data_IF_869924513614
#
_entry.id   IF_869924513614
#
_cell.length_a   1.000
_cell.length_b   1.000
_cell.length_c   1.000
_cell.angle_alpha   90.00
_cell.angle_beta   90.00
_cell.angle_gamma   90.00
#
_symmetry.space_group_name_H-M   'P 1'
#
loop_
_entity.id
_entity.type
_entity.pdbx_description
1 polymer ?
#
# COMPACT_ATOMS: atom_id res chain seq x y z
N UNK A 1 -16.81 -26.01 -17.73
CA UNK A 1 -15.84 -25.44 -18.42
C UNK A 1 -15.11 -24.52 -16.89
N UNK A 2 -13.28 -25.77 -16.79
CA UNK A 2 -13.18 -24.94 -15.92
C UNK A 2 -12.66 -24.00 -15.29
N UNK A 3 -13.03 -23.91 -14.18
CA UNK A 3 -13.07 -21.80 -13.57
C UNK A 3 -11.86 -21.75 -13.13
N UNK A 4 -10.55 -22.30 -13.67
CA UNK A 4 -9.11 -21.89 -12.95
C UNK A 4 -9.27 -20.39 -12.89
N UNK A 5 -9.45 -20.40 -11.45
CA UNK A 5 -8.76 -19.54 -10.81
C UNK A 5 -7.18 -18.90 -10.34
N UNK A 6 -6.76 -19.89 -10.26
CA UNK A 6 -5.03 -19.55 -9.84
C UNK A 6 -4.50 -20.25 -11.24
N UNK A 7 -3.41 -18.86 -11.29
CA UNK A 7 -2.02 -19.99 -12.24
C UNK A 7 -1.07 -19.42 -12.18
N UNK A 8 0.15 -20.21 -11.65
CA UNK A 8 1.05 -19.99 -11.06
C UNK A 8 2.14 -20.67 -12.51
N UNK A 9 3.46 -19.62 -12.78
CA UNK A 9 3.97 -19.73 -13.50
C UNK A 9 5.29 -19.61 -13.79
N UNK A 10 6.14 -19.68 -12.14
CA UNK A 10 7.01 -19.14 -11.70
C UNK A 10 8.18 -19.42 -11.61
N UNK A 11 9.73 -19.08 -11.97
CA UNK A 11 10.87 -19.26 -12.46
C UNK A 11 11.22 -20.14 -13.50
N UNK A 12 9.70 -20.31 -14.78
CA UNK A 12 9.68 -20.30 -15.84
C UNK A 12 10.52 -19.78 -17.12
N UNK A 13 12.26 -20.33 -16.78
CA UNK A 13 13.01 -19.38 -17.52
C UNK A 13 13.11 -19.72 -18.96
N UNK A 14 11.73 -20.34 -19.57
CA UNK A 14 11.42 -19.91 -21.37
C UNK A 14 10.18 -19.26 -21.66
N UNK A 15 9.60 -19.18 -20.27
CA UNK A 15 8.91 -17.94 -20.51
C UNK A 15 9.00 -16.54 -20.48
N UNK A 16 9.13 -16.56 -21.56
CA UNK A 16 9.70 -14.67 -21.92
C UNK A 16 8.27 -14.15 -22.70
N UNK A 17 7.41 -15.00 -23.23
CA UNK A 17 5.84 -14.02 -23.55
C UNK A 17 5.04 -14.93 -22.77
N UNK A 18 3.46 -13.73 -22.76
CA UNK A 18 2.73 -14.78 -22.17
C UNK A 18 1.45 -14.31 -23.22
N UNK A 19 0.29 -15.50 -23.84
CA UNK A 19 -0.41 -15.10 -25.39
C UNK A 19 -1.21 -14.52 -24.90
N UNK A 20 -2.32 -13.71 -25.71
CA UNK A 20 -2.85 -12.22 -25.58
C UNK A 20 -4.18 -13.01 -25.11
N UNK A 21 -4.63 -14.43 -25.39
CA UNK A 21 -5.53 -15.30 -25.01
C UNK A 21 -5.54 -15.18 -23.42
N UNK A 22 -4.81 -15.38 -22.65
CA UNK A 22 -5.03 -15.44 -21.23
C UNK A 22 -5.93 -14.31 -21.08
N UNK A 23 -6.95 -13.76 -21.39
CA UNK A 23 -7.97 -13.21 -21.00
C UNK A 23 -9.62 -14.39 -21.40
N UNK A 24 -9.20 -14.87 -21.96
CA UNK A 24 -9.80 -16.34 -21.90
C UNK A 24 -9.78 -17.17 -20.50
N UNK A 25 -9.45 -16.60 -19.90
CA UNK A 25 -9.17 -17.40 -18.35
C UNK A 25 -10.29 -16.48 -17.65
N UNK A 26 -11.80 -15.81 -17.99
CA UNK A 26 -12.07 -15.27 -17.02
C UNK A 26 -12.98 -15.33 -15.96
N UNK A 27 -12.15 -16.45 -15.03
CA UNK A 27 -12.48 -16.98 -13.71
C UNK A 27 -10.67 -16.49 -13.00
N UNK A 28 -10.35 -16.24 -13.87
CA UNK A 28 -8.70 -16.20 -12.98
C UNK A 28 -8.70 -15.16 -11.98
N UNK A 29 -8.21 -15.36 -10.91
CA UNK A 29 -8.04 -13.89 -9.76
C UNK A 29 -6.71 -14.24 -9.64
N UNK A 30 -5.49 -14.97 -9.38
CA UNK A 30 -4.48 -14.93 -8.94
C UNK A 30 -3.23 -15.02 -10.37
N UNK A 31 -2.38 -14.16 -10.52
CA UNK A 31 -1.45 -14.80 -11.79
C UNK A 31 -0.30 -14.58 -11.37
N UNK A 32 0.62 -15.60 -10.79
CA UNK A 32 1.96 -15.45 -10.66
C UNK A 32 3.01 -16.07 -11.38
N UNK A 33 3.77 -15.47 -11.88
CA UNK A 33 4.84 -14.97 -12.65
C UNK A 33 6.22 -14.84 -12.34
N UNK A 34 6.82 -15.33 -11.29
CA UNK A 34 7.74 -14.68 -10.36
C UNK A 34 9.15 -15.23 -10.86
N UNK A 35 9.76 -14.87 -11.36
CA UNK A 35 11.64 -15.11 -11.79
C UNK A 35 11.24 -15.62 -13.02
N UNK A 36 10.20 -14.74 -14.02
CA UNK A 36 10.12 -15.49 -15.51
C UNK A 36 10.82 -14.53 -16.25
N UNK A 37 11.08 -14.70 -17.50
CA UNK A 37 11.92 -13.99 -18.11
C UNK A 37 10.92 -13.22 -19.40
N UNK A 38 9.89 -12.56 -18.91
CA UNK A 38 8.56 -12.00 -19.50
C UNK A 38 9.54 -10.28 -19.34
N UNK A 39 9.42 -10.21 -20.77
CA UNK A 39 9.54 -8.42 -20.82
C UNK A 39 8.33 -7.55 -20.49
N UNK A 40 7.23 -8.11 -20.78
CA UNK A 40 6.18 -7.35 -20.81
C UNK A 40 5.21 -8.31 -20.69
N UNK A 41 3.93 -7.73 -19.82
CA UNK A 41 2.76 -8.18 -19.96
C UNK A 41 1.57 -8.24 -21.11
N UNK A 42 0.72 -9.29 -21.20
CA UNK A 42 -0.43 -8.87 -22.47
C UNK A 42 -1.13 -8.03 -22.57
N UNK A 43 -1.62 -7.55 -23.61
CA UNK A 43 -2.78 -6.26 -23.58
C UNK A 43 -4.20 -7.15 -23.07
N UNK A 44 -3.94 -8.19 -23.43
CA UNK A 44 -5.57 -9.04 -22.89
C UNK A 44 -5.77 -9.30 -21.46
N UNK A 45 -4.11 -8.91 -20.50
CA UNK A 45 -4.61 -8.74 -19.05
C UNK A 45 -5.82 -7.70 -18.54
N UNK A 46 -5.93 -6.37 -19.10
CA UNK A 46 -6.83 -5.54 -18.65
C UNK A 46 -8.29 -6.12 -18.60
N UNK A 47 -8.37 -7.26 -19.47
CA UNK A 47 -9.81 -7.96 -19.80
C UNK A 47 -9.92 -8.78 -18.88
N UNK A 48 -8.92 -9.08 -17.83
CA UNK A 48 -8.93 -10.45 -16.67
C UNK A 48 -10.33 -9.74 -15.90
N UNK A 49 -11.24 -9.24 -15.74
CA UNK A 49 -11.96 -8.53 -14.70
C UNK A 49 -12.40 -9.00 -13.41
N UNK A 50 -12.01 -10.33 -13.21
CA UNK A 50 -11.73 -11.18 -11.90
C UNK A 50 -10.44 -11.27 -11.50
N UNK A 51 -9.52 -10.75 -11.98
CA UNK A 51 -7.52 -10.52 -11.69
C UNK A 51 -7.43 -9.82 -10.12
N UNK A 52 -7.38 -10.35 -9.20
CA UNK A 52 -7.31 -9.85 -7.86
C UNK A 52 -5.76 -9.59 -7.44
N UNK A 53 -5.04 -10.88 -8.10
CA UNK A 53 -3.56 -10.98 -7.61
C UNK A 53 -3.00 -10.99 -8.79
N UNK A 54 -1.74 -10.30 -8.70
CA UNK A 54 -0.58 -9.98 -9.72
C UNK A 54 0.79 -10.27 -9.28
N UNK A 55 1.99 -11.55 -9.45
CA UNK A 55 3.24 -11.17 -8.35
C UNK A 55 3.97 -12.00 -9.93
N UNK A 56 5.12 -10.79 -9.89
CA UNK A 56 5.81 -10.48 -11.02
C UNK A 56 7.52 -10.11 -9.96
N UNK A 57 7.39 -10.69 -9.00
CA UNK A 57 9.02 -10.62 -8.42
C UNK A 57 10.02 -11.04 -9.10
N UNK A 58 11.08 -10.59 -8.98
CA UNK A 58 11.90 -11.20 -9.93
C UNK A 58 12.00 -11.23 -11.18
N UNK A 59 11.05 -10.40 -12.27
CA UNK A 59 10.95 -10.79 -13.60
C UNK A 59 11.88 -9.88 -14.21
N UNK A 60 13.73 -10.37 -13.90
CA UNK A 60 14.51 -9.23 -14.03
C UNK A 60 14.35 -8.63 -16.12
N UNK A 61 13.78 -8.99 -16.49
CA UNK A 61 13.32 -8.44 -17.85
C UNK A 61 12.35 -7.63 -18.26
N UNK A 62 11.08 -7.62 -16.79
CA UNK A 62 10.09 -7.14 -16.90
C UNK A 62 10.31 -5.19 -17.32
N UNK A 63 9.61 -4.52 -18.45
CA UNK A 63 10.00 -3.42 -19.28
C UNK A 63 9.01 -2.20 -18.60
N UNK A 64 7.73 -3.15 -18.82
CA UNK A 64 6.49 -1.98 -18.96
C UNK A 64 5.23 -3.48 -17.71
N UNK A 65 4.59 -2.26 -16.71
CA UNK A 65 3.03 -2.74 -16.38
C UNK A 65 2.05 -1.74 -16.75
N UNK A 66 1.43 -1.66 -18.41
CA UNK A 66 0.61 -0.96 -19.10
C UNK A 66 -0.60 -2.16 -18.90
N UNK A 67 -1.64 -0.94 -19.16
CA UNK A 67 -3.36 -1.89 -19.17
C UNK A 67 -3.48 -2.98 -18.17
N UNK A 68 -2.95 -2.41 -16.61
CA UNK A 68 -3.48 -3.68 -15.64
C UNK A 68 -5.30 -3.60 -15.61
N UNK A 69 -5.46 -4.94 -14.82
CA UNK A 69 -6.66 -4.56 -14.57
C UNK A 69 -7.70 -4.26 -13.62
N UNK A 70 -9.06 -3.57 -13.53
CA UNK A 70 -9.34 -2.59 -12.84
C UNK A 70 -9.76 -3.11 -11.50
N UNK A 71 -9.90 -4.62 -11.48
CA UNK A 71 -10.07 -5.38 -10.35
C UNK A 71 -8.79 -5.84 -9.56
N UNK A 72 -7.94 -5.36 -10.11
CA UNK A 72 -6.64 -5.56 -9.20
C UNK A 72 -6.24 -4.74 -7.85
N UNK A 73 -6.05 -5.66 -7.21
CA UNK A 73 -5.79 -4.85 -5.25
C UNK A 73 -4.09 -5.35 -4.52
N UNK A 74 -3.75 -6.25 -5.27
CA UNK A 74 -2.27 -6.79 -4.75
C UNK A 74 -1.62 -6.73 -6.08
N UNK A 75 -0.83 -6.30 -6.33
CA UNK A 75 0.71 -5.88 -7.21
C UNK A 75 2.08 -6.29 -6.59
N UNK A 76 2.28 -7.12 -6.74
CA UNK A 76 4.16 -7.36 -6.29
C UNK A 76 5.22 -7.09 -7.46
N UNK A 77 5.87 -6.73 -7.76
CA UNK A 77 6.64 -6.71 -8.96
C UNK A 77 7.99 -6.34 -8.49
N UNK A 78 8.25 -7.26 -7.20
CA UNK A 78 10.19 -6.56 -6.43
C UNK A 78 10.94 -7.14 -7.31
N UNK A 79 12.28 -6.27 -7.08
CA UNK A 79 13.51 -6.93 -7.47
C UNK A 79 12.98 -7.02 -9.85
N UNK A 80 12.77 -6.16 -10.18
CA UNK A 80 12.07 -5.68 -11.34
C UNK A 80 13.26 -4.58 -12.03
N UNK A 81 14.45 -4.66 -11.98
CA UNK A 81 15.33 -3.64 -12.54
C UNK A 81 14.89 -3.30 -13.88
N UNK A 82 14.88 -4.17 -14.65
CA UNK A 82 14.62 -3.77 -16.21
C UNK A 82 13.25 -2.53 -16.08
N UNK A 83 12.22 -2.52 -15.04
CA UNK A 83 10.65 -1.75 -15.22
C UNK A 83 11.29 -0.64 -15.12
N UNK A 84 10.71 0.22 -16.12
CA UNK A 84 10.50 1.66 -16.01
C UNK A 84 9.36 2.49 -16.12
N UNK A 85 8.50 1.61 -16.60
CA UNK A 85 6.67 2.22 -17.01
C UNK A 85 5.91 1.51 -16.26
N UNK A 86 5.22 2.21 -15.84
CA UNK A 86 3.76 1.82 -15.02
C UNK A 86 2.71 2.66 -15.52
N UNK A 87 1.57 2.65 -15.54
CA UNK A 87 0.13 3.24 -16.09
C UNK A 87 -0.17 2.77 -14.79
N UNK A 88 -1.29 3.78 -14.65
CA UNK A 88 -2.53 3.48 -13.64
C UNK A 88 -3.45 2.82 -14.35
N UNK A 89 -3.88 1.69 -13.61
CA UNK A 89 -5.38 1.11 -14.43
C UNK A 89 -6.80 1.82 -15.05
N UNK A 90 -6.93 2.94 -14.03
CA UNK A 90 -7.72 3.33 -13.65
C UNK A 90 -8.52 4.67 -14.63
N UNK A 91 -9.08 4.34 -15.48
CA UNK A 91 -9.63 5.52 -16.23
C UNK A 91 -11.03 6.04 -15.94
N UNK A 92 -11.23 5.18 -14.80
CA UNK A 92 -12.86 5.16 -14.50
C UNK A 92 -13.21 4.17 -13.63
N UNK A 93 -13.37 4.79 -12.58
CA UNK A 93 -14.04 3.60 -11.11
C UNK A 93 -15.12 3.17 -11.34
N UNK A 94 -15.06 1.96 -12.67
CA UNK A 94 -16.42 0.99 -12.46
C UNK A 94 -16.15 0.03 -11.23
N UNK A 95 -16.98 -0.35 -10.44
CA UNK A 95 -16.90 -0.87 -8.74
C UNK A 95 -16.03 -2.13 -9.63
N UNK A 96 -15.26 -2.30 -8.78
CA UNK A 96 -14.50 -3.90 -9.57
C UNK A 96 -16.46 -4.70 -9.38
N UNK A 97 -16.61 -4.88 -9.66
CA UNK A 97 -17.82 -6.30 -9.86
C UNK A 97 -17.89 -7.82 -8.81
N UNK A 98 -16.26 -7.72 -8.16
CA UNK A 98 -15.63 -8.41 -7.73
C UNK A 98 -15.76 -8.02 -5.86
N UNK A 99 -15.91 -7.07 -4.97
CA UNK A 99 -16.06 -7.33 -4.09
C UNK A 99 -17.36 -7.68 -3.45
N UNK A 100 -18.54 -8.30 -4.00
CA UNK A 100 -19.15 -9.69 -3.77
C UNK A 100 -18.52 -10.56 -3.60
N UNK A 101 -17.41 -10.69 -3.08
CA UNK A 101 -17.12 -12.65 -2.43
C UNK A 101 -17.54 -12.84 -1.71
N UNK A 102 -17.91 -14.34 -1.50
CA UNK A 102 -18.40 -15.16 -0.46
C UNK A 102 -17.10 -14.84 0.46
N UNK A 103 -17.71 -14.99 2.20
CA UNK A 103 -17.09 -15.20 3.31
C UNK A 103 -15.89 -16.38 2.79
N UNK A 104 -15.98 -17.50 2.12
CA UNK A 104 -15.29 -18.20 2.16
C UNK A 104 -13.73 -18.30 1.38
N UNK A 105 -14.11 -17.04 0.23
CA UNK A 105 -12.83 -16.82 -0.80
C UNK A 105 -11.39 -15.68 0.19
N UNK A 106 -12.68 -15.47 0.89
CA UNK A 106 -11.92 -14.10 2.22
C UNK A 106 -11.05 -14.33 3.17
N UNK A 107 -10.71 -15.65 3.31
CA UNK A 107 -9.93 -15.70 4.72
C UNK A 107 -8.22 -16.05 5.00
N UNK A 108 -8.11 -14.52 3.49
CA UNK A 108 -6.35 -14.88 3.85
C UNK A 108 -6.38 -13.11 3.44
N UNK A 109 -6.18 -12.91 4.75
CA UNK A 109 -6.01 -11.44 4.85
C UNK A 109 -5.18 -10.53 3.95
N UNK A 110 -4.60 -11.05 2.98
CA UNK A 110 -4.52 -10.51 1.76
C UNK A 110 -5.49 -9.43 1.25
N UNK A 111 -6.51 -10.16 0.89
CA UNK A 111 -7.93 -9.58 0.84
C UNK A 111 -8.65 -8.28 1.03
N UNK A 112 -7.90 -7.84 2.23
CA UNK A 112 -8.62 -6.33 3.03
C UNK A 112 -7.71 -5.33 2.89
N UNK A 113 -6.81 -5.19 1.75
CA UNK A 113 -5.45 -4.54 1.73
C UNK A 113 -5.26 -3.95 -0.04
N UNK A 114 -5.57 -2.80 -0.14
CA UNK A 114 -5.00 -2.52 -1.80
C UNK A 114 -3.44 -2.64 -1.90
N UNK A 115 -2.06 -3.36 -2.26
CA UNK A 115 -0.86 -3.06 -2.28
C UNK A 115 -0.54 -3.10 -3.22
N UNK A 116 0.57 -2.07 -3.30
CA UNK A 116 1.19 -2.02 -5.00
C UNK A 116 2.59 -1.84 -4.09
N UNK A 117 3.76 -3.04 -4.31
CA UNK A 117 4.62 -3.31 -3.84
C UNK A 117 5.66 -3.28 -5.34
N UNK A 118 6.69 -2.51 -5.82
CA UNK A 118 7.42 -2.02 -6.72
C UNK A 118 8.92 -2.27 -6.28
N UNK A 119 8.87 -2.72 -5.05
CA UNK A 119 10.49 -2.75 -4.57
C UNK A 119 11.71 -2.98 -4.96
N UNK A 120 12.59 -2.27 -5.38
CA UNK A 120 14.43 -2.36 -6.15
C UNK A 120 13.33 -2.47 -7.15
N UNK A 121 12.57 -1.71 -8.29
CA UNK A 121 11.78 -1.60 -9.31
C UNK A 121 13.18 0.00 -9.66
N UNK A 122 14.71 0.06 -9.76
CA UNK A 122 15.38 1.23 -9.37
C UNK A 122 15.51 2.30 -10.58
N UNK A 123 14.83 1.55 -11.86
CA UNK A 123 14.51 2.68 -12.74
C UNK A 123 13.42 2.86 -13.38
N UNK A 124 12.39 3.17 -12.40
CA UNK A 124 11.09 4.28 -12.74
C UNK A 124 11.43 5.38 -12.88
N UNK A 125 11.01 5.52 -14.42
CA UNK A 125 10.69 6.95 -14.68
C UNK A 125 9.78 7.76 -13.91
N UNK A 126 10.15 9.04 -14.33
CA UNK A 126 9.28 10.08 -13.50
C UNK A 126 7.82 9.93 -13.67
N UNK A 127 7.19 9.27 -14.87
CA UNK A 127 5.82 9.37 -15.33
C UNK A 127 4.97 8.21 -14.81
N UNK A 128 6.43 7.12 -14.79
CA UNK A 128 5.83 5.97 -13.13
C UNK A 128 5.55 6.09 -12.30
N UNK A 129 6.24 7.19 -11.77
CA UNK A 129 6.25 7.63 -10.20
C UNK A 129 4.93 8.69 -10.18
N UNK A 130 4.47 9.38 -11.48
CA UNK A 130 2.95 9.83 -11.50
C UNK A 130 2.24 9.03 -11.05
N UNK A 131 2.20 7.92 -12.35
CA UNK A 131 0.82 7.26 -12.38
C UNK A 131 1.18 6.54 -10.81
N UNK A 132 2.00 5.93 -10.12
CA UNK A 132 2.04 5.73 -8.98
C UNK A 132 1.22 6.20 -7.83
N UNK A 133 2.00 6.93 -7.88
CA UNK A 133 1.31 8.57 -6.54
C UNK A 133 -0.29 8.69 -7.11
N UNK A 134 -0.96 8.58 -8.46
CA UNK A 134 -1.99 8.89 -8.54
C UNK A 134 -3.01 7.70 -8.34
N UNK A 135 -2.55 6.82 -8.66
CA UNK A 135 -3.29 5.65 -8.32
C UNK A 135 -3.24 5.13 -7.01
N UNK A 136 -2.47 5.61 -6.13
CA UNK A 136 -2.22 5.70 -4.95
C UNK A 136 -3.29 6.60 -4.26
N UNK A 137 -3.36 7.53 -4.50
CA UNK A 137 -4.39 8.67 -4.36
C UNK A 137 -5.93 8.28 -4.29
N UNK A 138 -6.07 7.74 -5.51
CA UNK A 138 -7.54 6.66 -5.83
C UNK A 138 -8.29 5.66 -5.31
N UNK A 139 -7.21 4.88 -4.81
CA UNK A 139 -7.35 3.67 -4.06
C UNK A 139 -7.89 4.17 -2.60
N UNK A 140 -6.67 5.00 -2.11
CA UNK A 140 -6.79 5.71 -0.62
C UNK A 140 -8.70 6.13 -1.04
N UNK A 141 -9.00 7.10 -1.57
CA UNK A 141 -10.42 7.51 -1.99
C UNK A 141 -11.28 6.67 -1.78
N UNK A 142 -11.28 5.50 -2.68
CA UNK A 142 -11.95 4.67 -3.01
C UNK A 142 -12.61 3.96 -1.40
N UNK A 143 -11.33 3.50 -0.94
CA UNK A 143 -11.06 2.72 0.31
C UNK A 143 -11.88 3.65 1.61
N UNK A 144 -11.54 4.76 1.50
CA UNK A 144 -12.19 5.74 2.78
C UNK A 144 -13.63 5.89 2.57
N UNK A 145 -14.01 6.61 0.87
CA UNK A 145 -15.39 6.46 0.82
C UNK A 145 -16.42 5.09 0.78
N UNK A 146 -16.22 4.11 -0.14
CA UNK A 146 -16.60 2.67 -0.62
C UNK A 146 -16.68 2.17 1.38
N UNK A 147 -15.48 2.05 2.01
CA UNK A 147 -15.15 1.10 3.11
C UNK A 147 -14.84 -0.32 2.40
N UNK A 148 -14.38 -0.38 1.65
CA UNK A 148 -14.59 -2.10 0.57
C UNK A 148 -13.11 -2.56 1.33
N UNK A 149 -12.21 -1.78 1.95
CA UNK A 149 -10.92 -2.43 2.01
C UNK A 149 -10.77 -1.55 3.25
N UNK A 150 -9.60 -2.03 4.24
CA UNK A 150 -9.43 -1.68 5.41
C UNK A 150 -8.15 -0.77 4.86
N UNK A 151 -7.33 -1.21 4.37
CA UNK A 151 -5.99 -0.33 4.24
C UNK A 151 -5.47 -0.47 2.63
N UNK A 152 -5.08 0.34 2.58
CA UNK A 152 -3.86 0.89 1.40
C UNK A 152 -2.63 1.07 1.70
N UNK A 153 -1.37 0.43 0.87
CA UNK A 153 0.21 0.05 0.87
C UNK A 153 0.42 0.25 -1.14
N UNK A 154 1.12 1.24 -0.63
CA UNK A 154 2.14 0.90 -1.89
C UNK A 154 4.06 1.35 -1.20
N UNK A 155 4.73 0.42 -1.64
CA UNK A 155 6.14 0.81 -1.80
C UNK A 155 7.13 0.57 -2.88
N UNK A 156 8.00 1.62 -3.06
CA UNK A 156 8.81 2.27 -4.01
C UNK A 156 10.03 2.66 -3.81
N UNK A 157 10.70 2.24 -4.50
CA UNK A 157 11.87 3.19 -4.29
C UNK A 157 12.22 4.74 -3.74
N UNK A 158 13.00 5.12 -3.13
CA UNK A 158 12.53 6.56 -3.52
C UNK A 158 13.34 7.26 -1.90
N UNK A 159 13.95 8.43 -1.91
CA UNK A 159 14.39 9.07 -0.94
C UNK A 159 13.86 10.63 -0.32
N UNK A 160 12.39 10.80 -1.29
CA UNK A 160 11.80 11.80 -0.60
C UNK A 160 10.22 11.65 -0.49
N UNK A 161 9.68 12.62 0.13
CA UNK A 161 8.15 12.45 0.07
C UNK A 161 7.13 13.24 -0.61
N UNK A 162 6.57 12.62 -0.94
CA UNK A 162 5.82 13.41 -2.17
C UNK A 162 4.95 14.71 -1.87
N UNK A 163 5.38 15.77 -2.67
CA UNK A 163 4.97 16.90 -2.03
C UNK A 163 3.28 17.39 -1.73
N UNK A 164 2.73 16.20 -1.86
CA UNK A 164 1.02 16.30 -1.49
C UNK A 164 0.94 15.77 0.15
N UNK A 165 2.01 15.63 0.22
CA UNK A 165 2.07 15.56 1.99
C UNK A 165 2.57 16.85 2.32
N UNK A 166 1.09 17.89 3.27
CA UNK A 166 1.39 18.79 3.70
C UNK A 166 2.01 18.90 4.94
N UNK A 167 2.06 17.99 6.05
CA UNK A 167 3.31 18.01 6.73
C UNK A 167 4.48 16.87 6.85
N UNK A 168 5.42 17.19 6.90
CA UNK A 168 6.87 16.62 6.86
C UNK A 168 8.01 16.79 7.80
N UNK A 169 8.68 15.82 8.01
CA UNK A 169 9.60 16.04 9.38
C UNK A 169 10.69 15.27 8.81
N UNK A 170 11.91 15.68 9.18
CA UNK A 170 13.30 14.80 9.34
C UNK A 170 13.41 14.03 10.46
N UNK A 171 13.46 12.55 10.34
CA UNK A 171 13.33 11.74 11.17
C UNK A 171 12.32 10.91 11.36
N UNK A 172 12.59 10.34 12.60
CA UNK A 172 11.10 8.80 12.38
C UNK A 172 9.82 9.44 13.14
N UNK A 173 9.97 10.48 13.26
CA UNK A 173 8.89 11.31 14.07
C UNK A 173 8.06 12.68 13.50
N UNK A 174 6.97 12.72 13.41
CA UNK A 174 6.15 13.84 13.12
C UNK A 174 4.85 14.48 14.22
N UNK A 175 5.21 15.69 14.55
CA UNK A 175 4.21 16.06 15.37
C UNK A 175 3.91 17.61 14.91
N UNK A 176 2.06 17.18 14.69
CA UNK A 176 1.28 18.24 14.09
C UNK A 176 0.18 18.67 14.93
N UNK A 177 0.35 20.22 15.15
CA UNK A 177 -0.67 21.10 15.84
C UNK A 177 -1.79 20.93 15.02
N UNK A 178 -3.12 20.21 15.07
CA UNK A 178 -4.39 20.90 14.92
C UNK A 178 -5.55 20.91 15.16
N UNK A 179 -6.23 21.87 14.85
CA UNK A 179 -7.66 22.35 15.32
C UNK A 179 -8.40 21.36 14.13
N UNK A 180 -9.11 20.13 14.74
CA UNK A 180 -10.20 19.36 13.44
C UNK A 180 -11.37 19.89 13.70
N UNK A 181 -11.78 19.82 12.25
CA UNK A 181 -12.98 20.33 11.85
C UNK A 181 -14.12 19.58 12.88
N UNK A 182 -15.15 20.37 12.96
CA UNK A 182 -16.18 19.94 14.04
C UNK A 182 -16.92 18.70 13.15
N UNK A 183 -17.29 17.71 13.77
CA UNK A 183 -17.71 16.87 13.43
C UNK A 183 -17.24 15.63 12.43
N UNK A 184 -15.93 15.83 11.54
CA UNK A 184 -15.67 15.19 10.31
C UNK A 184 -14.53 13.56 10.92
N UNK A 185 -14.88 12.38 10.41
CA UNK A 185 -14.18 11.88 10.91
C UNK A 185 -12.46 11.88 10.27
N UNK A 186 -11.37 12.06 10.81
CA UNK A 186 -10.21 12.25 10.73
C UNK A 186 -9.68 10.91 10.30
N UNK A 187 -9.32 10.58 8.65
CA UNK A 187 -8.09 9.59 8.36
C UNK A 187 -6.85 10.38 7.74
N UNK A 188 -5.55 9.47 7.65
CA UNK A 188 -4.25 9.59 7.41
C UNK A 188 -3.93 9.01 6.56
N UNK A 189 -3.45 9.63 5.36
CA UNK A 189 -2.14 8.90 4.68
C UNK A 189 -0.83 9.24 5.58
N UNK A 190 0.09 8.28 5.78
CA UNK A 190 1.24 8.29 6.24
C UNK A 190 2.36 7.65 5.04
N UNK A 191 3.29 8.36 5.21
CA UNK A 191 4.72 8.42 4.26
C UNK A 191 6.01 8.25 4.80
N UNK A 192 6.50 7.39 4.86
CA UNK A 192 8.03 7.06 5.14
C UNK A 192 8.80 7.26 4.52
N UNK A 193 10.28 7.55 4.36
CA UNK A 193 11.38 7.06 3.63
C UNK A 193 12.52 6.59 4.56
N UNK A 194 12.28 5.26 4.12
CA UNK A 194 13.79 4.02 4.58
C UNK A 194 15.35 4.57 4.12
N UNK A 195 15.87 4.62 4.87
CA UNK A 195 17.09 5.12 4.55
C UNK A 195 18.16 4.10 4.60
N UNK A 196 18.58 3.31 3.52
CA UNK A 196 19.41 2.39 3.03
C UNK A 196 20.44 2.57 3.01
N UNK A 197 21.76 2.18 4.01
CA UNK A 197 22.72 2.62 3.58
C UNK A 197 24.02 1.18 3.68
N UNK A 198 23.31 0.19 3.43
CA UNK A 198 23.70 -1.14 2.93
C UNK A 198 22.92 -2.26 2.88
N UNK A 199 22.63 -3.28 2.12
CA UNK A 199 21.48 -4.33 1.70
C UNK A 199 21.35 -4.73 3.31
N UNK A 200 20.08 -4.18 4.03
CA UNK A 200 19.75 -4.26 5.37
C UNK A 200 18.27 -5.13 5.10
N UNK A 201 18.03 -5.75 5.92
CA UNK A 201 16.51 -6.34 6.53
C UNK A 201 15.53 -5.87 6.68
N UNK A 202 14.42 -5.60 6.66
CA UNK A 202 13.19 -4.88 7.30
C UNK A 202 12.34 -5.87 7.76
N UNK A 203 11.86 -5.95 8.44
CA UNK A 203 11.40 -6.74 9.28
C UNK A 203 9.51 -6.26 9.66
N UNK A 204 9.44 -4.91 9.65
CA UNK A 204 8.53 -4.14 9.04
C UNK A 204 8.86 -2.69 10.03
N UNK A 205 7.82 -1.56 9.56
CA UNK A 205 7.66 -0.55 10.34
C UNK A 205 6.24 -0.86 11.52
N UNK A 206 6.44 -0.18 12.29
CA UNK A 206 5.05 0.41 12.96
C UNK A 206 5.25 1.59 12.91
N UNK A 207 3.69 2.67 13.14
CA UNK A 207 3.38 3.44 13.69
C UNK A 207 2.95 3.55 14.26
N UNK A 208 2.71 4.31 15.65
CA UNK A 208 2.60 4.83 16.67
C UNK A 208 1.86 6.57 16.45
N UNK A 209 0.85 6.25 16.85
CA UNK A 209 0.18 7.35 16.69
C UNK A 209 -0.32 8.03 18.42
N UNK A 210 -0.08 9.04 18.45
CA UNK A 210 -0.18 9.76 19.69
C UNK A 210 -1.29 11.23 19.82
N UNK A 211 -2.22 11.11 20.45
CA UNK A 211 -3.51 12.54 20.29
C UNK A 211 -3.33 12.84 21.42
N UNK A 212 -3.25 13.94 21.84
CA UNK A 212 -3.35 14.79 23.06
C UNK A 212 -4.61 15.98 23.12
N UNK A 213 -6.19 16.01 23.58
CA UNK A 213 -6.83 16.72 23.70
C UNK A 213 -6.95 17.16 25.50
N UNK A 214 -6.66 18.35 25.28
CA UNK A 214 -6.24 19.14 26.71
C UNK A 214 -5.41 18.24 27.58
N UNK A 215 -5.52 17.77 28.19
CA UNK A 215 -4.94 16.84 29.28
C UNK A 215 -5.18 15.48 28.92
N UNK A 216 -6.28 15.24 28.28
CA UNK A 216 -6.48 13.55 27.74
C UNK A 216 -5.04 13.14 26.74
N UNK A 217 -4.55 11.54 26.88
CA UNK A 217 -3.65 11.49 25.78
C UNK A 217 -4.20 9.84 25.46
N UNK A 218 -4.78 10.18 24.11
CA UNK A 218 -5.11 8.48 23.53
C UNK A 218 -3.53 8.13 22.37
N UNK A 219 -3.81 6.77 22.58
CA UNK A 219 -2.45 6.15 21.89
C UNK A 219 -2.95 4.99 20.81
N UNK A 220 -2.60 4.92 19.85
CA UNK A 220 -2.93 3.91 19.06
C UNK A 220 -1.33 3.25 18.05
N UNK A 221 -1.21 2.05 18.14
CA UNK A 221 -0.25 1.21 17.20
C UNK A 221 -0.81 0.45 16.36
N UNK A 222 -1.36 1.11 15.10
CA UNK A 222 -1.43 0.14 14.49
C UNK A 222 -0.50 -0.71 13.43
N UNK A 223 -0.14 -2.24 13.29
CA UNK A 223 0.74 -2.49 12.89
C UNK A 223 0.87 -2.15 11.20
N UNK A 224 1.94 -1.39 10.83
CA UNK A 224 1.83 -0.86 9.49
C UNK A 224 2.38 -2.17 8.42
N UNK A 225 3.50 -3.39 8.76
CA UNK A 225 4.42 -4.11 8.55
C UNK A 225 4.85 -5.63 8.66
N UNK A 226 4.97 -6.86 7.78
CA UNK A 226 5.28 -7.76 7.70
C UNK A 226 4.44 -8.82 8.66
N UNK A 227 3.09 -9.45 8.42
CA UNK A 227 2.64 -10.20 9.25
C UNK A 227 3.24 -11.96 9.05
N UNK A 228 4.04 -11.68 8.42
CA UNK A 228 4.20 -13.32 7.74
C UNK A 228 5.90 -13.62 7.94
N UNK A 229 7.02 -12.76 8.51
CA UNK A 229 8.13 -13.10 8.94
C UNK A 229 8.56 -13.07 7.18
N UNK A 230 8.28 -12.50 6.37
CA UNK A 230 8.85 -12.44 4.89
C UNK A 230 9.93 -10.81 4.96
N UNK A 231 11.23 -11.63 4.84
CA UNK A 231 12.31 -10.91 5.05
C UNK A 231 12.24 -9.81 3.58
N UNK A 232 12.28 -8.74 3.72
CA UNK A 232 12.39 -7.60 2.50
C UNK A 232 14.05 -6.98 2.70
N UNK A 233 14.58 -7.29 1.54
CA UNK A 233 15.95 -6.19 1.53
C UNK A 233 15.81 -5.18 0.42
N UNK A 234 16.10 -4.02 0.76
CA UNK A 234 15.86 -2.84 0.25
C UNK A 234 17.21 -2.84 -0.46
N UNK A 235 17.69 -2.37 -2.12
CA UNK A 235 19.32 -1.99 -2.33
C UNK A 235 19.24 -0.10 -2.24
N UNK A 236 18.24 0.38 -2.28
CA UNK A 236 18.62 2.05 -1.93
C UNK A 236 17.42 1.91 -0.86
N UNK A 237 17.50 3.59 -1.04
CA UNK A 237 16.16 4.33 -0.16
C UNK A 237 14.93 3.93 -0.78
N UNK A 238 13.94 3.84 0.35
CA UNK A 238 13.05 3.00 -0.04
C UNK A 238 11.64 3.83 0.73
N UNK A 239 10.29 4.04 -0.20
CA UNK A 239 9.37 5.07 0.06
C UNK A 239 8.47 3.79 0.57
N UNK A 240 7.75 4.25 1.53
CA UNK A 240 6.35 3.33 1.91
C UNK A 240 5.41 4.56 1.73
N UNK A 241 4.13 4.21 1.49
CA UNK A 241 2.73 5.31 1.97
C UNK A 241 2.02 3.91 1.90
N UNK A 242 1.00 4.80 3.20
CA UNK A 242 0.07 3.48 4.02
C UNK A 242 -1.38 4.71 4.02
N UNK A 243 -2.12 3.99 4.14
CA UNK A 243 -3.17 4.38 4.30
C UNK A 243 -4.75 3.22 5.55
N UNK A 244 -5.19 4.13 6.65
CA UNK A 244 -5.49 2.62 7.54
C UNK A 244 -6.62 3.44 7.80
N UNK A 245 -8.07 2.72 7.72
CA UNK A 245 -9.10 3.18 8.03
C UNK A 245 -9.06 3.21 9.90
N UNK A 246 -8.96 3.96 10.55
CA UNK A 246 -8.73 4.63 11.82
C UNK A 246 -9.94 4.10 12.70
N UNK A 247 -10.76 3.77 12.36
CA UNK A 247 -12.14 3.27 12.85
C UNK A 247 -11.89 1.86 13.49
N UNK A 248 -11.19 1.19 12.79
CA UNK A 248 -10.98 -0.25 13.20
C UNK A 248 -9.84 -0.54 14.16
N UNK A 249 -8.65 0.64 14.47
CA UNK A 249 -7.95 0.54 15.59
C UNK A 249 -8.69 0.69 16.60
N UNK A 250 -9.77 1.56 16.23
CA UNK A 250 -10.26 2.13 17.63
C UNK A 250 -11.10 0.84 18.75
N UNK A 251 -11.67 -0.17 17.73
CA UNK A 251 -12.88 -1.35 18.07
C UNK A 251 -12.04 -2.18 18.10
N UNK A 252 -10.32 -2.97 17.98
CA UNK A 252 -9.26 -3.55 18.79
C UNK A 252 -8.93 -2.95 20.06
N UNK A 253 -9.08 -2.08 20.73
CA UNK A 253 -9.06 -1.69 22.27
C UNK A 253 -10.02 -2.36 22.66
N UNK A 254 -10.50 -2.99 23.58
CA UNK A 254 -11.21 -3.15 24.55
C UNK A 254 -11.90 -1.65 25.58
N UNK A 255 -11.26 -0.80 25.56
CA UNK A 255 -11.40 0.67 25.66
C UNK A 255 -12.21 1.69 25.17
N UNK A 256 -13.21 1.11 24.80
CA UNK A 256 -14.40 1.80 24.08
C UNK A 256 -14.33 3.36 24.15
N UNK A 257 -13.67 4.32 23.70
CA UNK A 257 -14.13 5.65 23.92
C UNK A 257 -14.94 5.64 22.88
N UNK A 258 -15.83 5.47 22.92
CA UNK A 258 -17.11 5.80 22.35
C UNK A 258 -17.48 7.03 21.74
N UNK A 259 -17.56 7.05 20.59
CA UNK A 259 -17.86 8.78 19.70
C UNK A 259 -18.27 9.75 20.52
N UNK A 260 -18.84 9.73 21.50
CA UNK A 260 -19.32 10.58 22.74
C UNK A 260 -18.71 10.85 23.54
N UNK A 261 -17.53 10.81 23.95
CA UNK A 261 -16.58 11.12 24.89
C UNK A 261 -15.36 11.95 24.49
N UNK A 262 -14.98 12.40 23.35
CA UNK A 262 -14.26 13.19 22.53
C UNK A 262 -14.85 14.68 22.93
N UNK A 263 -14.44 15.10 24.04
CA UNK A 263 -14.57 16.87 24.03
C UNK A 263 -14.45 17.43 22.86
N UNK A 264 -14.74 17.27 21.79
CA UNK A 264 -15.30 18.37 20.56
C UNK A 264 -15.46 20.20 20.80
N UNK A 265 -16.03 20.09 22.05
CA UNK A 265 -16.47 21.35 22.70
C UNK A 265 -15.38 21.84 23.54
N UNK A 266 -13.96 21.81 23.49
CA UNK A 266 -13.03 22.74 24.23
C UNK A 266 -12.45 23.26 23.10
N UNK A 267 -11.87 24.53 23.07
CA UNK A 267 -11.12 25.27 22.42
C UNK A 267 -9.34 24.96 22.74
N UNK A 268 -9.36 23.19 22.46
CA UNK A 268 -7.81 22.94 22.24
C UNK A 268 -7.29 22.19 21.51
N UNK A 269 -5.99 22.42 20.56
CA UNK A 269 -5.37 22.31 20.13
C UNK A 269 -5.22 20.95 20.32
N UNK A 270 -5.59 20.35 18.76
CA UNK A 270 -5.02 18.72 19.30
C UNK A 270 -3.48 18.65 18.39
N UNK A 271 -2.91 18.12 19.73
CA UNK A 271 -1.41 17.90 19.63
C UNK A 271 -1.35 16.52 18.61
N UNK A 272 -0.89 15.76 17.49
CA UNK A 272 -0.89 14.65 16.78
C UNK A 272 0.46 14.30 16.52
N UNK A 273 1.35 13.60 17.41
CA UNK A 273 2.59 12.37 17.04
C UNK A 273 2.58 11.19 16.80
N UNK A 274 3.27 10.98 15.41
CA UNK A 274 3.58 9.98 14.53
C UNK A 274 4.77 9.62 14.80
N UNK A 275 5.02 8.39 15.49
CA UNK A 275 6.52 7.77 15.40
C UNK A 275 6.53 6.63 14.50
N UNK A 276 8.00 6.26 13.79
CA UNK A 276 7.75 5.27 13.02
C UNK A 276 8.84 4.41 13.22
N UNK A 277 8.48 2.77 14.01
CA UNK A 277 9.72 2.25 14.66
C UNK A 277 9.78 0.65 13.38
N UNK A 278 10.83 0.51 14.14
CA UNK A 278 11.14 -1.02 12.96
C UNK A 278 10.23 -1.99 14.13
N UNK A 279 10.46 -3.12 13.82
CA UNK A 279 9.39 -3.75 14.48
C UNK A 279 10.56 -4.66 15.21
N UNK A 280 11.69 -4.97 15.01
CA UNK A 280 12.85 -5.79 15.76
C UNK A 280 14.01 -4.87 16.03
N UNK A 281 14.28 -4.58 17.93
CA UNK A 281 15.65 -4.15 18.49
C UNK A 281 16.26 -4.67 17.98
N UNK A 282 16.64 -5.63 17.66
CA UNK A 282 17.72 -6.64 17.76
C UNK A 282 18.97 -6.72 16.44
N UNK A 283 18.82 -6.11 15.30
CA UNK A 283 19.91 -6.08 14.39
C UNK A 283 19.54 -5.17 13.30
N UNK A 284 20.41 -4.20 12.85
CA UNK A 284 20.77 -3.48 11.63
C UNK A 284 19.80 -2.78 11.27
N UNK A 285 19.20 -2.01 12.67
CA UNK A 285 18.19 -0.69 12.59
C UNK A 285 18.05 0.06 11.13
N UNK A 286 17.25 -0.26 10.44
CA UNK A 286 16.75 0.80 8.85
C UNK A 286 16.08 1.86 9.73
N UNK A 287 16.95 3.13 9.37
CA UNK A 287 16.82 4.06 9.67
C UNK A 287 15.57 5.09 8.99
N UNK A 288 14.44 5.26 9.84
CA UNK A 288 13.36 6.63 9.05
C UNK A 288 14.34 7.41 9.13
N UNK A 289 14.05 8.43 8.32
CA UNK A 289 15.04 9.64 7.20
C UNK A 289 14.09 10.69 7.35
N UNK A 290 12.90 10.42 7.32
CA UNK A 290 11.92 11.28 6.46
C UNK A 290 10.49 10.64 6.63
N UNK A 291 9.41 11.41 7.13
CA UNK A 291 8.30 11.27 7.29
C UNK A 291 7.11 12.24 6.70
N UNK A 292 6.03 11.73 6.17
CA UNK A 292 5.55 12.49 6.09
C UNK A 292 3.44 11.92 6.58
N UNK A 293 2.88 13.22 6.42
CA UNK A 293 1.27 13.21 6.64
C UNK A 293 0.55 13.64 5.84
N UNK A 294 -0.75 12.89 5.37
CA UNK A 294 -1.43 13.97 4.49
C UNK A 294 -2.91 13.45 5.46
N UNK A 295 -3.51 14.48 6.27
CA UNK A 295 -4.96 14.28 6.19
C UNK A 295 -5.96 14.01 5.32
N UNK A 296 -6.90 13.28 5.48
CA UNK A 296 -8.27 13.21 4.71
C UNK A 296 -9.31 13.43 5.18
N UNK A 297 -9.94 14.82 4.92
CA UNK A 297 -11.07 15.61 5.49
C UNK A 297 -12.29 14.76 4.85
N UNK A 298 -12.99 13.52 4.98
CA UNK A 298 -14.45 13.35 4.42
C UNK A 298 -15.21 14.36 5.11
N UNK A 299 -16.12 15.31 4.40
CA UNK A 299 -17.15 16.19 4.24
C UNK A 299 -18.57 15.27 4.25
#
# INVERSE_FOLDING_TARGET
MCSLKDLKMDYCSNLSEIPNEIDCLSSLRRLSLCGSNIATIPVGIKRLVNLVSLFLSDCKRLQSLLDLPPSLIYLEAIGCPSLTTVSSPRETISKPECLFFSYDDLRSFYYDCFTMDLSNCLNLDPNAYENIMEETRIAVMYCSVEKTLSKVIVKVPGSEIPKWFPYQSNGPSLTIEWIPPTSSMIQFILCAVLAVEERKRVNGLIYIWQTKIGDYLIKSSPNLFFENGEEGFYEKDHMIISWYDARLALNHNDDVISDSLLPYNSDAYHTFTILFEDQNETHDIIKVKVVGVNPIILS
#
